data_IF_227954147468
#
_entry.id   IF_227954147468
#
_cell.length_a   1.000
_cell.length_b   1.000
_cell.length_c   1.000
_cell.angle_alpha   90.00
_cell.angle_beta   90.00
_cell.angle_gamma   90.00
#
_symmetry.space_group_name_H-M   'P 1'
#
loop_
_entity.id
_entity.type
_entity.pdbx_description
1 polymer ?
2 non-polymer ?
3 non-polymer ?
4 non-polymer ?
5 water ?
#
# COMPACT_ATOMS: atom_id res chain seq x y z
N UNK A 25 17.99 -4.75 -6.62
CA UNK A 25 18.95 -4.19 -7.61
C UNK A 25 18.39 -4.27 -9.02
N UNK A 26 18.39 -5.48 -9.61
CA UNK A 26 17.89 -5.67 -10.98
C UNK A 26 16.35 -5.70 -11.05
N UNK A 27 15.79 -4.82 -11.85
CA UNK A 27 14.34 -4.73 -12.02
C UNK A 27 13.82 -5.73 -13.02
N UNK A 28 12.83 -6.58 -12.63
CA UNK A 28 12.26 -7.54 -13.58
C UNK A 28 11.71 -6.84 -14.82
N UNK A 29 11.82 -7.46 -15.98
CA UNK A 29 11.28 -6.86 -17.19
C UNK A 29 9.76 -6.59 -17.07
N UNK A 30 9.03 -7.48 -16.39
CA UNK A 30 7.59 -7.30 -16.24
C UNK A 30 7.27 -5.99 -15.52
N UNK A 31 8.14 -5.59 -14.59
CA UNK A 31 7.97 -4.32 -13.88
C UNK A 31 8.17 -3.15 -14.84
N UNK A 32 9.24 -3.21 -15.62
CA UNK A 32 9.50 -2.15 -16.60
C UNK A 32 8.34 -2.06 -17.60
N UNK A 33 7.80 -3.20 -18.03
CA UNK A 33 6.70 -3.23 -18.98
C UNK A 33 5.44 -2.64 -18.37
N UNK A 34 5.17 -2.97 -17.11
CA UNK A 34 4.01 -2.45 -16.38
C UNK A 34 4.08 -0.91 -16.26
N UNK A 35 5.25 -0.42 -15.89
CA UNK A 35 5.43 1.04 -15.77
C UNK A 35 5.27 1.74 -17.11
N UNK A 36 5.83 1.13 -18.16
CA UNK A 36 5.74 1.72 -19.50
C UNK A 36 4.28 1.72 -19.97
N UNK A 37 3.52 0.68 -19.64
CA UNK A 37 2.12 0.59 -20.01
C UNK A 37 1.31 1.68 -19.30
N UNK A 38 1.57 1.87 -18.01
CA UNK A 38 0.86 2.93 -17.28
C UNK A 38 1.25 4.33 -17.74
N UNK A 39 2.50 4.52 -18.16
CA UNK A 39 3.01 5.83 -18.55
C UNK A 39 2.65 6.20 -19.98
N UNK A 40 2.41 5.20 -20.81
CA UNK A 40 2.03 5.39 -22.21
C UNK A 40 0.57 5.74 -22.39
N UNK A 41 0.12 5.69 -23.63
CA UNK A 41 -1.21 6.15 -24.00
C UNK A 41 -2.02 4.98 -24.60
N UNK A 42 -1.58 3.74 -24.40
CA UNK A 42 -2.14 2.54 -25.04
C UNK A 42 -2.74 1.62 -23.98
N UNK A 43 -4.07 1.63 -23.83
CA UNK A 43 -4.70 0.75 -22.80
C UNK A 43 -4.30 -0.73 -22.98
N UNK A 44 -4.25 -1.22 -24.22
CA UNK A 44 -3.94 -2.62 -24.46
C UNK A 44 -2.53 -3.02 -24.05
N UNK A 45 -1.62 -2.06 -23.94
CA UNK A 45 -0.29 -2.39 -23.46
C UNK A 45 -0.34 -2.82 -22.01
N UNK A 46 -1.32 -2.36 -21.22
CA UNK A 46 -1.45 -2.83 -19.84
C UNK A 46 -2.16 -4.19 -19.83
N UNK A 47 -3.34 -4.27 -20.47
CA UNK A 47 -4.08 -5.50 -20.45
C UNK A 47 -3.36 -6.73 -20.96
N UNK A 48 -2.57 -6.58 -22.01
CA UNK A 48 -1.90 -7.72 -22.61
C UNK A 48 -0.94 -8.43 -21.66
N UNK A 49 -0.49 -7.76 -20.61
CA UNK A 49 0.40 -8.37 -19.63
C UNK A 49 -0.26 -9.40 -18.73
N UNK A 50 -1.60 -9.45 -18.71
CA UNK A 50 -2.36 -10.24 -17.76
C UNK A 50 -2.96 -11.51 -18.32
N UNK A 51 -3.03 -12.50 -17.41
CA UNK A 51 -3.70 -13.76 -17.69
C UNK A 51 -5.16 -13.52 -18.03
N UNK A 52 -5.80 -14.52 -18.65
CA UNK A 52 -7.16 -14.39 -19.06
C UNK A 52 -8.10 -14.12 -17.90
N UNK A 53 -7.78 -14.73 -16.75
CA UNK A 53 -8.52 -14.56 -15.51
C UNK A 53 -7.76 -13.72 -14.50
N UNK A 54 -6.79 -12.95 -14.97
CA UNK A 54 -6.02 -12.10 -14.10
C UNK A 54 -6.87 -11.02 -13.44
N UNK A 55 -6.48 -10.63 -12.25
CA UNK A 55 -7.19 -9.61 -11.49
C UNK A 55 -6.32 -8.37 -11.24
N UNK A 56 -7.02 -7.23 -11.14
CA UNK A 56 -6.38 -5.98 -10.86
C UNK A 56 -7.25 -5.28 -9.80
N UNK A 57 -6.66 -4.91 -8.67
CA UNK A 57 -7.34 -4.21 -7.60
C UNK A 57 -6.57 -2.93 -7.27
N UNK A 58 -7.28 -1.80 -7.31
CA UNK A 58 -6.76 -0.52 -6.81
C UNK A 58 -7.43 -0.30 -5.48
N UNK A 59 -6.66 -0.45 -4.40
CA UNK A 59 -7.21 -0.31 -3.06
C UNK A 59 -7.50 1.13 -2.66
N UNK A 60 -6.78 2.07 -3.22
CA UNK A 60 -6.99 3.47 -2.86
C UNK A 60 -8.39 3.95 -3.30
N UNK A 61 -8.73 3.61 -4.55
CA UNK A 61 -10.02 3.99 -5.18
C UNK A 61 -11.10 2.96 -4.91
N UNK A 62 -10.72 1.71 -4.70
CA UNK A 62 -11.59 0.60 -4.51
C UNK A 62 -12.19 0.10 -5.80
N UNK A 63 -11.36 -0.13 -6.79
CA UNK A 63 -11.78 -0.65 -8.08
C UNK A 63 -11.22 -2.04 -8.27
N UNK A 64 -12.04 -2.92 -8.84
CA UNK A 64 -11.71 -4.32 -9.12
C UNK A 64 -12.02 -4.72 -10.57
N UNK A 65 -11.01 -5.23 -11.28
CA UNK A 65 -11.17 -5.62 -12.69
C UNK A 65 -10.63 -7.02 -12.87
N UNK A 66 -11.28 -7.80 -13.76
CA UNK A 66 -10.85 -9.15 -14.08
C UNK A 66 -10.79 -9.31 -15.60
N UNK A 67 -9.68 -9.86 -16.06
CA UNK A 67 -9.49 -10.12 -17.48
C UNK A 67 -8.93 -8.93 -18.23
N UNK A 68 -8.33 -9.20 -19.39
CA UNK A 68 -7.62 -8.18 -20.13
C UNK A 68 -8.47 -7.05 -20.59
N UNK A 69 -9.69 -7.29 -21.05
CA UNK A 69 -10.53 -6.20 -21.49
C UNK A 69 -10.83 -5.23 -20.36
N UNK A 70 -11.26 -5.74 -19.20
CA UNK A 70 -11.53 -4.83 -18.07
C UNK A 70 -10.27 -4.10 -17.61
N UNK A 71 -9.15 -4.80 -17.62
CA UNK A 71 -7.88 -4.22 -17.13
C UNK A 71 -7.38 -3.10 -18.07
N UNK A 72 -7.41 -3.36 -19.39
CA UNK A 72 -7.12 -2.30 -20.34
C UNK A 72 -8.13 -1.14 -20.13
N UNK A 73 -9.40 -1.47 -19.87
CA UNK A 73 -10.40 -0.47 -19.58
C UNK A 73 -10.10 0.37 -18.37
N UNK A 74 -9.39 -0.15 -17.37
CA UNK A 74 -8.98 0.62 -16.20
C UNK A 74 -7.91 1.65 -16.56
N UNK A 75 -6.97 1.31 -17.44
CA UNK A 75 -6.04 2.31 -17.95
C UNK A 75 -6.81 3.38 -18.71
N UNK A 76 -7.76 2.99 -19.57
CA UNK A 76 -8.54 3.97 -20.30
C UNK A 76 -9.34 4.91 -19.36
N UNK A 77 -9.97 4.35 -18.33
CA UNK A 77 -10.74 5.12 -17.38
C UNK A 77 -9.88 6.07 -16.59
N UNK A 78 -8.72 5.59 -16.18
CA UNK A 78 -7.79 6.42 -15.44
C UNK A 78 -7.35 7.61 -16.32
N UNK A 79 -7.00 7.34 -17.57
CA UNK A 79 -6.59 8.42 -18.48
C UNK A 79 -7.71 9.41 -18.76
N UNK A 80 -8.93 8.94 -18.82
CA UNK A 80 -10.05 9.85 -19.03
C UNK A 80 -10.20 10.81 -17.84
N UNK A 81 -9.84 10.42 -16.63
CA UNK A 81 -9.97 11.25 -15.44
C UNK A 81 -8.71 12.01 -15.07
N UNK A 82 -7.54 11.53 -15.49
CA UNK A 82 -6.29 12.06 -15.06
C UNK A 82 -5.35 12.26 -16.23
N UNK A 83 -4.88 13.50 -16.40
CA UNK A 83 -3.95 13.82 -17.43
C UNK A 83 -2.51 13.45 -16.99
N UNK A 84 -1.68 13.11 -17.98
CA UNK A 84 -0.25 12.87 -17.76
C UNK A 84 0.05 11.76 -16.74
N UNK A 85 -0.76 10.72 -16.69
CA UNK A 85 -0.48 9.63 -15.78
C UNK A 85 0.93 9.09 -16.06
N UNK A 86 1.74 8.98 -15.02
CA UNK A 86 3.07 8.45 -15.18
C UNK A 86 3.46 7.71 -13.92
N UNK A 87 4.12 6.59 -14.14
CA UNK A 87 4.55 5.70 -13.07
C UNK A 87 6.04 5.42 -13.24
N UNK A 88 6.82 5.77 -12.22
CA UNK A 88 8.26 5.56 -12.26
C UNK A 88 8.62 4.53 -11.20
N UNK A 89 9.59 3.68 -11.50
CA UNK A 89 10.02 2.66 -10.58
C UNK A 89 11.13 3.15 -9.67
N UNK A 90 10.90 3.05 -8.38
CA UNK A 90 11.88 3.36 -7.36
C UNK A 90 12.75 2.14 -7.13
N UNK A 91 12.13 0.99 -6.87
CA UNK A 91 12.83 -0.28 -6.73
C UNK A 91 11.83 -1.41 -6.85
N UNK A 92 12.29 -2.59 -7.17
CA UNK A 92 11.42 -3.72 -7.26
C UNK A 92 12.21 -4.95 -6.94
N UNK A 93 11.54 -6.00 -6.44
CA UNK A 93 12.18 -7.22 -6.00
C UNK A 93 11.24 -8.43 -6.10
N UNK A 94 11.77 -9.55 -6.57
CA UNK A 94 11.04 -10.78 -6.83
C UNK A 94 11.37 -11.82 -5.77
N UNK A 95 10.35 -12.53 -5.33
CA UNK A 95 10.42 -13.68 -4.44
C UNK A 95 9.53 -14.74 -5.08
N UNK A 96 10.15 -15.63 -5.85
CA UNK A 96 9.39 -16.69 -6.53
C UNK A 96 8.40 -16.10 -7.51
N UNK A 97 7.12 -16.43 -7.35
CA UNK A 97 6.11 -15.91 -8.25
C UNK A 97 5.57 -14.54 -7.81
N UNK A 98 6.18 -13.93 -6.81
CA UNK A 98 5.70 -12.65 -6.29
C UNK A 98 6.68 -11.57 -6.60
N UNK A 99 6.20 -10.44 -7.05
CA UNK A 99 7.02 -9.27 -7.32
C UNK A 99 6.42 -8.09 -6.53
N UNK A 100 7.30 -7.37 -5.85
CA UNK A 100 6.94 -6.15 -5.15
C UNK A 100 7.55 -4.97 -5.87
N UNK A 101 6.72 -3.94 -6.10
CA UNK A 101 7.14 -2.74 -6.75
C UNK A 101 6.95 -1.54 -5.85
N UNK A 102 8.00 -0.77 -5.64
CA UNK A 102 7.91 0.54 -5.02
C UNK A 102 8.02 1.54 -6.19
N UNK A 103 6.97 2.32 -6.42
CA UNK A 103 6.90 3.26 -7.53
C UNK A 103 6.44 4.59 -7.07
N UNK A 104 6.48 5.56 -7.99
CA UNK A 104 5.84 6.87 -7.79
C UNK A 104 4.79 6.99 -8.88
N UNK A 105 3.59 7.30 -8.43
CA UNK A 105 2.42 7.50 -9.28
C UNK A 105 2.06 8.98 -9.31
N UNK A 106 2.04 9.54 -10.50
CA UNK A 106 1.75 10.95 -10.66
C UNK A 106 0.82 11.23 -11.82
N UNK A 107 0.26 12.45 -11.79
CA UNK A 107 -0.64 12.91 -12.85
C UNK A 107 -1.32 14.18 -12.39
N UNK A 108 -2.33 14.59 -13.15
CA UNK A 108 -3.09 15.78 -12.81
C UNK A 108 -4.56 15.47 -13.08
N UNK A 109 -5.34 15.29 -12.01
CA UNK A 109 -6.76 15.01 -12.15
C UNK A 109 -7.39 16.14 -12.94
N UNK A 110 -8.10 15.83 -14.01
CA UNK A 110 -8.61 16.88 -14.89
C UNK A 110 -9.60 17.74 -14.13
N UNK A 111 -9.39 19.06 -14.20
CA UNK A 111 -10.21 20.06 -13.49
C UNK A 111 -9.74 20.38 -12.06
N UNK A 112 -8.80 19.61 -11.50
CA UNK A 112 -8.31 19.88 -10.13
C UNK A 112 -7.32 21.03 -10.17
N UNK A 113 -7.19 21.76 -9.05
CA UNK A 113 -6.23 22.87 -9.07
C UNK A 113 -4.76 22.55 -9.42
N UNK A 114 -4.23 21.44 -8.91
CA UNK A 114 -2.83 21.12 -9.06
C UNK A 114 -2.62 19.62 -9.32
N UNK A 115 -1.43 19.25 -9.81
CA UNK A 115 -1.08 17.84 -10.02
C UNK A 115 -0.63 17.20 -8.69
N UNK A 116 -0.34 15.89 -8.77
CA UNK A 116 0.11 15.11 -7.63
C UNK A 116 1.19 14.11 -8.04
N UNK A 117 1.94 13.66 -7.04
CA UNK A 117 2.87 12.52 -7.19
C UNK A 117 2.94 11.87 -5.81
N UNK A 118 2.70 10.55 -5.73
CA UNK A 118 2.73 9.85 -4.46
C UNK A 118 3.47 8.53 -4.60
N UNK A 119 4.04 8.04 -3.50
CA UNK A 119 4.59 6.69 -3.52
C UNK A 119 3.46 5.65 -3.61
N UNK A 120 3.73 4.56 -4.29
CA UNK A 120 2.77 3.50 -4.43
C UNK A 120 3.50 2.21 -4.22
N UNK A 121 2.75 1.27 -3.66
CA UNK A 121 3.23 -0.14 -3.51
C UNK A 121 2.33 -0.99 -4.38
N UNK A 122 2.92 -1.74 -5.30
CA UNK A 122 2.20 -2.66 -6.14
C UNK A 122 2.72 -4.08 -5.94
N UNK A 123 1.80 -4.97 -5.69
CA UNK A 123 2.11 -6.40 -5.47
C UNK A 123 1.62 -7.16 -6.68
N UNK A 124 2.56 -7.85 -7.36
CA UNK A 124 2.18 -8.69 -8.48
C UNK A 124 2.37 -10.17 -8.12
N UNK A 125 1.52 -11.00 -8.66
CA UNK A 125 1.76 -12.43 -8.74
C UNK A 125 1.87 -12.74 -10.22
N UNK A 126 2.87 -13.54 -10.58
CA UNK A 126 3.15 -13.84 -12.01
C UNK A 126 3.19 -15.35 -12.27
N UNK A 127 3.14 -15.67 -13.55
CA UNK A 127 3.25 -17.05 -14.05
C UNK A 127 4.07 -16.86 -15.33
N UNK A 128 5.37 -17.12 -15.26
CA UNK A 128 6.24 -16.83 -16.38
C UNK A 128 6.22 -15.32 -16.53
N UNK A 129 5.97 -14.82 -17.76
CA UNK A 129 5.84 -13.41 -18.01
C UNK A 129 4.46 -12.82 -17.68
N UNK A 130 3.40 -13.64 -17.58
CA UNK A 130 2.03 -13.14 -17.33
C UNK A 130 1.78 -12.78 -15.87
N UNK A 131 0.99 -11.72 -15.70
CA UNK A 131 0.54 -11.27 -14.40
C UNK A 131 -0.81 -11.91 -14.09
N UNK A 132 -0.89 -12.64 -12.98
CA UNK A 132 -2.14 -13.21 -12.54
C UNK A 132 -2.89 -12.32 -11.56
N UNK A 133 -2.15 -11.50 -10.81
CA UNK A 133 -2.75 -10.57 -9.84
C UNK A 133 -1.90 -9.30 -9.74
N UNK A 134 -2.60 -8.15 -9.72
CA UNK A 134 -1.97 -6.87 -9.42
C UNK A 134 -2.83 -6.22 -8.30
N UNK A 135 -2.20 -5.79 -7.24
CA UNK A 135 -2.81 -4.93 -6.21
C UNK A 135 -1.98 -3.65 -6.13
N UNK A 136 -2.68 -2.49 -6.21
CA UNK A 136 -2.06 -1.18 -6.06
C UNK A 136 -2.52 -0.52 -4.76
N UNK A 137 -1.59 -0.01 -3.99
CA UNK A 137 -1.82 0.75 -2.74
C UNK A 137 -1.10 2.08 -2.80
N UNK A 138 -1.80 3.16 -2.37
CA UNK A 138 -1.22 4.50 -2.32
C UNK A 138 -2.12 5.37 -1.47
N UNK A 139 -1.63 6.52 -1.06
CA UNK A 139 -2.42 7.41 -0.21
C UNK A 139 -3.36 8.28 -0.99
N UNK A 140 -4.64 7.95 -0.99
CA UNK A 140 -5.66 8.79 -1.64
C UNK A 140 -5.69 10.15 -0.94
N UNK A 141 -5.48 10.20 0.37
CA UNK A 141 -5.51 11.51 1.09
C UNK A 141 -4.42 12.42 0.53
N UNK A 142 -3.25 11.88 0.33
CA UNK A 142 -2.14 12.66 -0.20
C UNK A 142 -2.44 13.10 -1.63
N UNK A 143 -2.97 12.21 -2.45
CA UNK A 143 -3.35 12.57 -3.82
C UNK A 143 -4.28 13.79 -3.81
N UNK A 144 -5.34 13.70 -3.05
CA UNK A 144 -6.34 14.78 -3.02
C UNK A 144 -5.76 16.06 -2.45
N UNK A 145 -5.02 15.98 -1.36
CA UNK A 145 -4.43 17.18 -0.76
C UNK A 145 -3.45 17.86 -1.74
N UNK A 146 -2.57 17.08 -2.37
CA UNK A 146 -1.64 17.67 -3.31
C UNK A 146 -2.40 18.37 -4.44
N UNK A 147 -3.51 17.75 -4.82
CA UNK A 147 -4.32 18.23 -5.96
C UNK A 147 -5.16 19.45 -5.67
N UNK A 148 -5.22 19.84 -4.40
CA UNK A 148 -6.05 20.96 -3.99
C UNK A 148 -7.53 20.62 -4.00
N UNK A 149 -7.87 19.35 -3.81
CA UNK A 149 -9.24 18.88 -3.78
C UNK A 149 -9.65 18.62 -2.36
N UNK A 150 -10.97 18.67 -2.09
CA UNK A 150 -11.47 18.41 -0.76
C UNK A 150 -11.16 16.99 -0.31
N UNK A 151 -11.07 16.78 1.00
CA UNK A 151 -10.74 15.46 1.51
C UNK A 151 -11.76 14.35 1.18
N UNK A 152 -12.99 14.77 0.96
CA UNK A 152 -14.06 13.85 0.61
C UNK A 152 -14.46 13.91 -0.86
N UNK A 153 -13.56 14.41 -1.70
CA UNK A 153 -13.85 14.54 -3.11
C UNK A 153 -14.08 13.19 -3.78
N UNK A 154 -15.00 13.19 -4.74
CA UNK A 154 -15.26 12.02 -5.58
C UNK A 154 -15.48 12.55 -7.01
N UNK A 155 -15.22 11.70 -8.01
CA UNK A 155 -15.41 12.13 -9.41
C UNK A 155 -16.88 12.39 -9.76
N UNK B 26 6.53 -20.15 3.63
CA UNK B 26 6.96 -19.97 5.06
C UNK B 26 7.08 -18.50 5.42
N UNK B 27 6.45 -18.15 6.52
CA UNK B 27 6.47 -16.78 7.00
C UNK B 27 7.71 -16.47 7.82
N UNK B 28 8.48 -15.42 7.45
CA UNK B 28 9.64 -15.09 8.29
C UNK B 28 9.25 -14.83 9.78
N UNK B 29 10.10 -15.22 10.72
CA UNK B 29 9.82 -14.95 12.11
C UNK B 29 9.62 -13.44 12.40
N UNK B 30 10.36 -12.57 11.72
CA UNK B 30 10.19 -11.14 11.94
C UNK B 30 8.77 -10.67 11.62
N UNK B 31 8.14 -11.31 10.63
CA UNK B 31 6.76 -11.00 10.29
C UNK B 31 5.81 -11.41 11.41
N UNK B 32 5.98 -12.65 11.91
CA UNK B 32 5.18 -13.13 13.03
C UNK B 32 5.35 -12.21 14.23
N UNK B 33 6.59 -11.79 14.51
CA UNK B 33 6.87 -10.92 15.65
C UNK B 33 6.22 -9.56 15.49
N UNK B 34 6.28 -9.00 14.29
CA UNK B 34 5.67 -7.71 13.98
C UNK B 34 4.17 -7.77 14.18
N UNK B 35 3.52 -8.82 13.68
CA UNK B 35 2.05 -8.98 13.86
C UNK B 35 1.68 -9.13 15.34
N UNK B 36 2.49 -9.90 16.06
CA UNK B 36 2.22 -10.13 17.48
C UNK B 36 2.39 -8.81 18.24
N UNK B 37 3.38 -8.01 17.87
CA UNK B 37 3.58 -6.70 18.50
C UNK B 37 2.40 -5.77 18.25
N UNK B 38 1.91 -5.73 17.01
CA UNK B 38 0.77 -4.88 16.71
C UNK B 38 -0.51 -5.39 17.37
N UNK B 39 -0.66 -6.71 17.53
CA UNK B 39 -1.87 -7.29 18.10
C UNK B 39 -1.89 -7.24 19.62
N UNK B 40 -0.72 -7.21 20.23
CA UNK B 40 -0.59 -7.17 21.67
C UNK B 40 -0.83 -5.79 22.26
N UNK B 41 -0.48 -5.64 23.52
CA UNK B 41 -0.79 -4.42 24.29
C UNK B 41 0.52 -3.77 24.78
N UNK B 42 1.66 -4.13 24.19
CA UNK B 42 2.99 -3.71 24.66
C UNK B 42 3.67 -2.87 23.59
N UNK B 43 3.68 -1.53 23.71
CA UNK B 43 4.34 -0.68 22.69
C UNK B 43 5.80 -1.11 22.44
N UNK B 44 6.55 -1.45 23.49
CA UNK B 44 7.97 -1.80 23.32
C UNK B 44 8.19 -3.07 22.56
N UNK B 45 7.19 -3.94 22.46
CA UNK B 45 7.35 -5.13 21.65
C UNK B 45 7.49 -4.73 20.16
N UNK B 46 6.86 -3.62 19.76
CA UNK B 46 7.02 -3.17 18.36
C UNK B 46 8.39 -2.46 18.20
N UNK B 47 8.66 -1.47 19.05
CA UNK B 47 9.90 -0.72 18.90
C UNK B 47 11.17 -1.53 18.97
N UNK B 48 11.22 -2.54 19.83
CA UNK B 48 12.42 -3.33 19.99
C UNK B 48 12.88 -4.06 18.72
N UNK B 49 11.98 -4.23 17.77
CA UNK B 49 12.30 -4.88 16.50
C UNK B 49 13.13 -4.02 15.56
N UNK B 50 13.24 -2.73 15.83
CA UNK B 50 13.83 -1.77 14.91
C UNK B 50 15.21 -1.30 15.29
N UNK B 51 15.99 -1.01 14.23
CA UNK B 51 17.31 -0.43 14.36
C UNK B 51 17.21 0.92 15.05
N UNK B 52 18.35 1.39 15.56
CA UNK B 52 18.37 2.65 16.29
C UNK B 52 17.89 3.83 15.45
N UNK B 53 18.23 3.79 14.17
CA UNK B 53 17.84 4.77 13.17
C UNK B 53 16.76 4.24 12.24
N UNK B 54 16.05 3.20 12.65
CA UNK B 54 15.02 2.66 11.81
C UNK B 54 13.83 3.61 11.64
N UNK B 55 13.18 3.49 10.50
CA UNK B 55 12.04 4.34 10.19
C UNK B 55 10.74 3.55 10.05
N UNK B 56 9.65 4.26 10.34
CA UNK B 56 8.32 3.69 10.24
C UNK B 56 7.44 4.75 9.58
N UNK B 57 6.83 4.43 8.46
CA UNK B 57 5.93 5.36 7.74
C UNK B 57 4.59 4.67 7.54
N UNK B 58 3.52 5.33 7.99
CA UNK B 58 2.14 4.90 7.70
C UNK B 58 1.64 5.86 6.62
N UNK B 59 1.52 5.35 5.39
CA UNK B 59 1.15 6.20 4.26
C UNK B 59 -0.34 6.56 4.27
N UNK B 60 -1.17 5.75 4.89
CA UNK B 60 -2.61 6.03 4.90
C UNK B 60 -2.92 7.26 5.73
N UNK B 61 -2.31 7.33 6.92
CA UNK B 61 -2.49 8.44 7.86
C UNK B 61 -1.45 9.54 7.69
N UNK B 62 -0.33 9.23 7.06
CA UNK B 62 0.73 10.16 6.83
C UNK B 62 1.54 10.44 8.08
N UNK B 63 1.97 9.41 8.78
CA UNK B 63 2.77 9.53 9.98
C UNK B 63 4.15 8.93 9.74
N UNK B 64 5.16 9.60 10.27
CA UNK B 64 6.55 9.20 10.16
C UNK B 64 7.18 9.17 11.54
N UNK B 65 7.89 8.08 11.82
CA UNK B 65 8.59 7.92 13.09
C UNK B 65 9.98 7.40 12.81
N UNK B 66 10.95 7.80 13.65
CA UNK B 66 12.33 7.33 13.54
C UNK B 66 12.82 6.94 14.93
N UNK B 67 13.43 5.76 15.01
CA UNK B 67 13.97 5.27 16.26
C UNK B 67 12.95 4.52 17.11
N UNK B 68 13.46 3.67 18.02
CA UNK B 68 12.61 2.79 18.79
C UNK B 68 11.62 3.53 19.66
N UNK B 69 12.01 4.62 20.32
CA UNK B 69 11.09 5.33 21.18
C UNK B 69 9.91 5.86 20.39
N UNK B 70 10.17 6.56 19.28
CA UNK B 70 9.05 7.07 18.46
C UNK B 70 8.18 5.93 17.91
N UNK B 71 8.82 4.82 17.51
CA UNK B 71 8.07 3.71 16.90
C UNK B 71 7.16 3.03 17.95
N UNK B 72 7.74 2.70 19.11
CA UNK B 72 6.90 2.24 20.20
C UNK B 72 5.76 3.26 20.44
N UNK B 73 6.07 4.55 20.43
CA UNK B 73 5.07 5.57 20.63
C UNK B 73 3.98 5.55 19.60
N UNK B 74 4.24 5.10 18.38
CA UNK B 74 3.21 4.97 17.35
C UNK B 74 2.23 3.83 17.70
N UNK B 75 2.72 2.73 18.22
CA UNK B 75 1.82 1.68 18.74
C UNK B 75 0.97 2.25 19.89
N UNK B 76 1.58 2.99 20.81
CA UNK B 76 0.81 3.58 21.90
C UNK B 76 -0.24 4.55 21.39
N UNK B 77 0.10 5.41 20.45
CA UNK B 77 -0.83 6.37 19.88
C UNK B 77 -1.98 5.71 19.14
N UNK B 78 -1.65 4.69 18.37
CA UNK B 78 -2.66 3.94 17.65
C UNK B 78 -3.65 3.31 18.68
N UNK B 79 -3.12 2.68 19.72
CA UNK B 79 -3.99 2.06 20.76
C UNK B 79 -4.83 3.07 21.50
N UNK B 80 -4.34 4.28 21.69
CA UNK B 80 -5.14 5.31 22.35
C UNK B 80 -6.30 5.70 21.49
N UNK B 81 -6.19 5.65 20.17
CA UNK B 81 -7.25 6.02 19.22
C UNK B 81 -8.15 4.88 18.78
N UNK B 82 -7.65 3.66 18.81
CA UNK B 82 -8.31 2.52 18.25
C UNK B 82 -8.28 1.35 19.21
N UNK B 83 -9.46 0.83 19.52
CA UNK B 83 -9.60 -0.33 20.38
C UNK B 83 -9.38 -1.62 19.57
N UNK B 84 -8.87 -2.65 20.23
CA UNK B 84 -8.74 -3.99 19.66
C UNK B 84 -7.92 -4.06 18.38
N UNK B 85 -6.88 -3.24 18.28
CA UNK B 85 -6.05 -3.28 17.09
C UNK B 85 -5.51 -4.72 16.94
N UNK B 86 -5.67 -5.29 15.76
CA UNK B 86 -5.18 -6.61 15.49
C UNK B 86 -4.75 -6.68 14.05
N UNK B 87 -3.65 -7.38 13.84
CA UNK B 87 -3.03 -7.53 12.52
C UNK B 87 -2.80 -9.02 12.31
N UNK B 88 -3.40 -9.57 11.26
CA UNK B 88 -3.27 -10.99 10.92
C UNK B 88 -2.49 -11.10 9.61
N UNK B 89 -1.62 -12.10 9.48
CA UNK B 89 -0.85 -12.33 8.29
C UNK B 89 -1.59 -13.17 7.28
N UNK B 90 -1.77 -12.64 6.08
CA UNK B 90 -2.34 -13.41 4.96
C UNK B 90 -1.22 -14.19 4.26
N UNK B 91 -0.14 -13.50 3.90
CA UNK B 91 1.03 -14.16 3.35
C UNK B 91 2.21 -13.20 3.45
N UNK B 92 3.41 -13.70 3.35
CA UNK B 92 4.57 -12.88 3.39
C UNK B 92 5.66 -13.57 2.63
N UNK B 93 6.59 -12.79 2.11
CA UNK B 93 7.66 -13.31 1.30
C UNK B 93 8.88 -12.42 1.47
N UNK B 94 10.07 -13.02 1.35
CA UNK B 94 11.35 -12.37 1.47
C UNK B 94 12.15 -12.44 0.16
N UNK B 95 12.77 -11.31 -0.21
CA UNK B 95 13.69 -11.19 -1.32
C UNK B 95 14.92 -10.45 -0.76
N UNK B 96 15.99 -11.18 -0.41
CA UNK B 96 17.13 -10.50 0.16
C UNK B 96 16.78 -9.81 1.48
N UNK B 97 17.13 -8.54 1.59
CA UNK B 97 16.86 -7.81 2.81
C UNK B 97 15.46 -7.20 2.79
N UNK B 98 14.64 -7.58 1.84
CA UNK B 98 13.30 -7.03 1.71
C UNK B 98 12.25 -8.07 2.03
N UNK B 99 11.27 -7.69 2.82
CA UNK B 99 10.17 -8.55 3.15
C UNK B 99 8.87 -7.81 2.79
N UNK B 100 7.98 -8.52 2.14
CA UNK B 100 6.64 -8.01 1.81
C UNK B 100 5.62 -8.78 2.62
N UNK B 101 4.72 -8.04 3.25
CA UNK B 101 3.67 -8.59 4.06
C UNK B 101 2.30 -8.20 3.55
N UNK B 102 1.48 -9.19 3.27
CA UNK B 102 0.06 -8.99 3.00
C UNK B 102 -0.66 -9.34 4.30
N UNK B 103 -1.33 -8.38 4.92
CA UNK B 103 -1.98 -8.55 6.20
C UNK B 103 -3.38 -8.03 6.17
N UNK B 104 -4.12 -8.28 7.26
CA UNK B 104 -5.40 -7.65 7.50
C UNK B 104 -5.24 -6.86 8.80
N UNK B 105 -5.58 -5.58 8.71
CA UNK B 105 -5.53 -4.64 9.81
C UNK B 105 -6.96 -4.30 10.24
N UNK B 106 -7.25 -4.51 11.52
CA UNK B 106 -8.57 -4.31 12.05
C UNK B 106 -8.53 -3.66 13.42
N UNK B 107 -9.68 -3.12 13.79
CA UNK B 107 -9.87 -2.52 15.10
C UNK B 107 -11.18 -1.74 15.11
N UNK B 108 -11.37 -0.93 16.14
CA UNK B 108 -12.59 -0.12 16.25
C UNK B 108 -12.16 1.24 16.77
N UNK B 109 -12.17 2.26 15.89
CA UNK B 109 -11.79 3.60 16.24
C UNK B 109 -12.71 4.02 17.41
N UNK B 110 -12.13 4.50 18.50
CA UNK B 110 -12.94 4.80 19.69
C UNK B 110 -13.91 5.91 19.38
N UNK B 111 -15.19 5.68 19.68
CA UNK B 111 -16.24 6.64 19.40
C UNK B 111 -16.92 6.50 18.03
N UNK B 112 -16.35 5.73 17.12
CA UNK B 112 -16.94 5.54 15.79
C UNK B 112 -18.10 4.56 15.87
N UNK B 113 -19.06 4.67 14.94
CA UNK B 113 -20.18 3.72 15.00
C UNK B 113 -19.84 2.23 14.94
N UNK B 114 -18.89 1.85 14.08
CA UNK B 114 -18.61 0.43 13.85
C UNK B 114 -17.11 0.17 13.70
N UNK B 115 -16.69 -1.09 13.81
CA UNK B 115 -15.27 -1.47 13.62
C UNK B 115 -14.96 -1.61 12.13
N UNK B 116 -13.70 -1.89 11.85
CA UNK B 116 -13.21 -2.06 10.48
C UNK B 116 -12.21 -3.21 10.40
N UNK B 117 -12.00 -3.69 9.18
CA UNK B 117 -10.91 -4.62 8.85
C UNK B 117 -10.60 -4.40 7.38
N UNK B 118 -9.32 -4.12 7.08
CA UNK B 118 -8.91 -3.86 5.72
C UNK B 118 -7.62 -4.60 5.37
N UNK B 119 -7.40 -4.92 4.10
CA UNK B 119 -6.11 -5.46 3.69
C UNK B 119 -5.03 -4.36 3.80
N UNK B 120 -3.82 -4.76 4.15
CA UNK B 120 -2.72 -3.84 4.24
C UNK B 120 -1.55 -4.50 3.59
N UNK B 121 -0.72 -3.65 3.00
CA UNK B 121 0.59 -4.07 2.43
C UNK B 121 1.66 -3.40 3.28
N UNK B 122 2.58 -4.18 3.84
CA UNK B 122 3.67 -3.65 4.62
C UNK B 122 4.99 -4.11 3.99
N UNK B 123 5.85 -3.13 3.73
CA UNK B 123 7.18 -3.36 3.12
C UNK B 123 8.21 -3.14 4.21
N UNK B 124 8.98 -4.19 4.50
CA UNK B 124 10.07 -4.10 5.46
C UNK B 124 11.41 -4.19 4.74
N UNK B 125 12.40 -3.48 5.29
CA UNK B 125 13.81 -3.68 4.97
C UNK B 125 14.53 -4.11 6.25
N UNK B 126 15.22 -5.23 6.22
CA UNK B 126 15.82 -5.83 7.43
C UNK B 126 17.35 -5.91 7.32
N UNK B 127 17.96 -6.12 8.49
CA UNK B 127 19.42 -6.36 8.61
C UNK B 127 19.48 -7.45 9.70
N UNK B 128 19.63 -8.69 9.26
CA UNK B 128 19.57 -9.80 10.19
C UNK B 128 18.15 -9.84 10.70
N UNK B 129 17.94 -9.85 12.03
CA UNK B 129 16.64 -9.80 12.63
C UNK B 129 16.04 -8.38 12.75
N UNK B 130 16.87 -7.32 12.70
CA UNK B 130 16.39 -5.92 12.89
C UNK B 130 15.70 -5.36 11.66
N UNK B 131 14.67 -4.54 11.90
CA UNK B 131 13.98 -3.85 10.85
C UNK B 131 14.59 -2.45 10.72
N UNK B 132 15.05 -2.12 9.52
CA UNK B 132 15.56 -0.78 9.25
C UNK B 132 14.52 0.16 8.68
N UNK B 133 13.52 -0.39 7.99
CA UNK B 133 12.43 0.41 7.41
C UNK B 133 11.12 -0.40 7.41
N UNK B 134 10.04 0.27 7.80
CA UNK B 134 8.69 -0.28 7.69
C UNK B 134 7.85 0.80 6.96
N UNK B 135 7.17 0.42 5.89
CA UNK B 135 6.14 1.21 5.28
C UNK B 135 4.82 0.45 5.30
N UNK B 136 3.74 1.08 5.79
CA UNK B 136 2.41 0.50 5.80
C UNK B 136 1.51 1.26 4.81
N UNK B 137 0.80 0.51 3.98
CA UNK B 137 -0.22 1.04 3.02
C UNK B 137 -1.53 0.28 3.23
N UNK B 138 -2.66 1.06 3.23
CA UNK B 138 -4.00 0.51 3.35
C UNK B 138 -4.98 1.57 2.94
N UNK B 139 -6.22 1.18 2.69
CA UNK B 139 -7.23 2.14 2.24
C UNK B 139 -7.87 2.87 3.41
N UNK B 140 -7.50 4.12 3.61
CA UNK B 140 -8.12 4.93 4.63
C UNK B 140 -9.61 5.11 4.30
N UNK B 141 -9.97 5.21 3.01
CA UNK B 141 -11.40 5.41 2.63
C UNK B 141 -12.19 4.20 3.10
N UNK B 142 -11.69 3.00 2.98
CA UNK B 142 -12.38 1.82 3.40
C UNK B 142 -12.47 1.78 4.92
N UNK B 143 -11.39 2.12 5.62
CA UNK B 143 -11.42 2.18 7.07
C UNK B 143 -12.58 3.07 7.52
N UNK B 144 -12.62 4.28 7.00
CA UNK B 144 -13.63 5.26 7.44
C UNK B 144 -15.02 4.82 7.07
N UNK B 145 -15.22 4.35 5.85
CA UNK B 145 -16.54 3.90 5.43
C UNK B 145 -17.02 2.71 6.29
N UNK B 146 -16.18 1.72 6.52
CA UNK B 146 -16.58 0.58 7.35
C UNK B 146 -16.96 1.04 8.75
N UNK B 147 -16.23 2.06 9.19
CA UNK B 147 -16.42 2.61 10.56
C UNK B 147 -17.64 3.48 10.74
N UNK B 148 -18.30 3.82 9.65
CA UNK B 148 -19.45 4.72 9.70
C UNK B 148 -19.04 6.16 9.95
N UNK B 149 -17.82 6.54 9.56
CA UNK B 149 -17.32 7.87 9.73
C UNK B 149 -17.36 8.62 8.42
N UNK B 150 -17.42 9.97 8.47
CA UNK B 150 -17.41 10.72 7.23
C UNK B 150 -16.12 10.54 6.45
N UNK B 151 -16.20 10.78 5.15
CA UNK B 151 -15.05 10.57 4.29
C UNK B 151 -13.87 11.52 4.57
N UNK B 152 -14.16 12.66 5.17
CA UNK B 152 -13.13 13.63 5.51
C UNK B 152 -12.98 13.71 7.02
N UNK B 153 -13.03 12.57 7.68
CA UNK B 153 -12.94 12.50 9.14
C UNK B 153 -11.50 12.53 9.62
N UNK B 154 -11.23 13.34 10.63
CA UNK B 154 -9.91 13.44 11.23
C UNK B 154 -10.11 13.34 12.74
N UNK B 155 -9.09 12.85 13.46
CA UNK B 155 -9.20 12.75 14.92
C UNK B 155 -9.33 14.11 15.61
X LIG C 1 -15.38 -8.81 -25.36
X LIG D 1 -3.89 3.82 0.81
X LIG E 1 6.57 13.29 -12.00
X LIG F 1 3.41 -17.89 -3.46
X LIG G 1 -1.70 4.16 1.74
X LIG H 1 -5.61 5.57 1.20
X LIG I 1 16.57 -5.26 -4.34
X LIG J 1 16.70 -2.96 -4.21
X LIG K 1 5.20 -17.20 -0.81
X LIG L 1 0.75 -18.33 -2.60
X LIG L 1 1.72 -19.11 -2.76
X LIG L 1 0.86 -17.10 -2.82
X LIG L 1 -0.56 -18.88 -2.11
X LIG M 1 5.56 -19.33 -4.63
X LIG M 1 5.59 -18.13 -4.49
X LIG M 1 4.62 -20.02 -4.17
X LIG M 1 6.81 -19.92 -5.28
X LIG N 1 5.69 15.16 -10.29
X LIG N 1 4.87 14.80 -11.18
X LIG N 1 6.81 14.64 -10.16
X LIG N 1 5.35 16.21 -9.30
X LIG O 1 -10.76 -9.33 12.79
X LIG P 1 -16.30 -2.63 18.82
X LIG Q 1 17.96 -4.04 -1.65
X LIG R 1 -4.54 1.89 -0.48
X LIG S 1 2.89 -17.24 -0.48
X LIG T 1 -12.93 -7.65 11.75
X LIG T 1 -12.69 -8.71 11.07
X LIG T 1 -12.17 -7.34 12.72
X LIG T 1 -14.19 -6.86 11.50
#
# INVERSE_FOLDING_TARGET
XHHHHHHSSGVDLGTENLYFQSNAMTTPEIVTAWAAAWTGTNPNALGTLFAADGTYVDHAIGATMTGREQISGWKARTDAMIENVHVTITKAYRAGDHVTIEAVYGGHIKGAPTPFAVPMATLLRTRGEEITSDQDYYSLSSVLAQSGLPADWTPSDS
XHHHHHHSSGVDLGTENLYFQSNAXTTPEIVTAWAAAWTGTNPNALGTLFAADGTYVDHAIGATMTGREQISGWKARTDAMIENVHVTITKAYRAGDHVTIEAVYGGHIKGAPTPFAVPMATLLRTRGEEITSDQDYYSLSSVLAQSGLPADWTPSDS
CD CD
CD CD
CD CD
CD CD
CL CL
CL CL
CL CL
CL CL
CL CL
ACT C O OXT CH3
ACT C O OXT CH3
ACT C O OXT CH3
CD CD
CD CD
CD CD
CL CL
CL CL
ACT C O OXT CH3
#
